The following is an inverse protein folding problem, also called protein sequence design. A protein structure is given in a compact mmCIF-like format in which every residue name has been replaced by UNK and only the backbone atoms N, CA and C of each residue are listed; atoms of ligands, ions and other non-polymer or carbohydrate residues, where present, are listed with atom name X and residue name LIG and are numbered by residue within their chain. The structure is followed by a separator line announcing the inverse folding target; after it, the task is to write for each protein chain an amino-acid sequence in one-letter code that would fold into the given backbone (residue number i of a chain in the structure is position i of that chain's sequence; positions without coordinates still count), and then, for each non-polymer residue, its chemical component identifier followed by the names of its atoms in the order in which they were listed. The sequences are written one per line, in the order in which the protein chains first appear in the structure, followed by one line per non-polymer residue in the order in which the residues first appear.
data_IF_231968917475
#
_entry.id   IF_231968917475
#
_cell.length_a   1.000
_cell.length_b   1.000
_cell.length_c   1.000
_cell.angle_alpha   90.00
_cell.angle_beta   90.00
_cell.angle_gamma   90.00
#
_symmetry.space_group_name_H-M   'P 1'
#
loop_
_entity.id
_entity.type
_entity.pdbx_description
1 polymer ?
#
# COMPACT_ATOMS: atom_id res chain seq x y z
N UNK A 1 16.57 -34.01 18.04
CA UNK A 1 16.81 -33.65 16.79
C UNK A 1 18.30 -33.60 16.30
N UNK A 2 18.23 -34.30 15.35
CA UNK A 2 20.04 -34.86 14.53
C UNK A 2 20.27 -33.66 13.68
N UNK A 3 21.27 -33.27 13.92
CA UNK A 3 21.84 -32.33 13.04
C UNK A 3 21.77 -32.64 11.45
N UNK A 4 21.55 -32.36 10.51
CA UNK A 4 22.18 -32.31 9.38
C UNK A 4 23.48 -33.33 9.19
N UNK A 5 23.83 -33.67 8.36
CA UNK A 5 24.80 -34.37 7.79
C UNK A 5 25.90 -33.71 7.35
N UNK A 6 25.37 -32.89 6.99
CA UNK A 6 26.50 -31.45 5.96
C UNK A 6 27.10 -30.33 6.98
N UNK A 7 26.17 -30.35 8.24
CA UNK A 7 27.07 -29.88 9.58
C UNK A 7 27.84 -30.47 10.12
N UNK A 8 27.37 -31.93 10.74
CA UNK A 8 28.26 -32.76 11.30
C UNK A 8 29.43 -32.76 10.23
N UNK A 9 29.74 -33.23 8.75
CA UNK A 9 31.31 -33.03 8.15
C UNK A 9 31.65 -31.59 8.06
N UNK A 10 30.86 -30.69 7.61
CA UNK A 10 31.59 -28.98 7.87
C UNK A 10 32.35 -28.90 9.60
N UNK A 11 31.51 -29.29 10.17
CA UNK A 11 32.59 -29.14 11.55
C UNK A 11 33.78 -29.94 12.45
N UNK A 12 33.61 -31.22 11.19
CA UNK A 12 35.03 -32.06 11.26
C UNK A 12 35.99 -31.90 10.41
N UNK A 13 35.82 -30.84 9.67
CA UNK A 13 36.98 -30.03 8.85
C UNK A 13 37.27 -29.45 9.14
N UNK A 14 36.64 -28.32 9.70
CA UNK A 14 37.04 -27.12 10.49
C UNK A 14 37.87 -27.75 11.63
N UNK A 15 37.90 -28.39 12.53
CA UNK A 15 38.24 -29.25 13.80
C UNK A 15 39.16 -30.07 13.41
N UNK A 16 39.78 -30.67 12.52
CA UNK A 16 40.24 -31.90 12.21
C UNK A 16 41.73 -31.24 12.09
N UNK A 17 42.06 -29.74 12.48
CA UNK A 17 43.54 -29.55 12.29
C UNK A 17 44.08 -29.11 13.81
N UNK A 18 43.56 -29.81 14.38
CA UNK A 18 43.92 -29.95 16.07
C UNK A 18 45.00 -30.74 16.38
N UNK A 19 45.81 -31.38 15.10
CA UNK A 19 46.70 -32.66 16.19
C UNK A 19 48.54 -32.49 15.81
N UNK A 20 49.06 -31.41 14.57
CA UNK A 20 50.31 -30.57 14.87
C UNK A 20 50.87 -29.72 14.64
N UNK A 21 50.55 -28.81 16.25
CA UNK A 21 52.16 -27.56 16.50
C UNK A 21 51.43 -26.16 15.89
N UNK A 22 52.29 -25.52 16.70
CA UNK A 22 52.03 -23.73 16.18
C UNK A 22 51.80 -23.25 15.35
N UNK A 23 51.81 -23.85 13.91
CA UNK A 23 51.27 -23.23 12.71
C UNK A 23 49.87 -23.53 12.16
N UNK A 24 49.22 -24.94 12.91
CA UNK A 24 47.81 -24.74 12.51
C UNK A 24 46.56 -23.95 13.31
N UNK A 25 47.18 -23.60 14.17
CA UNK A 25 46.58 -22.05 15.13
C UNK A 25 46.38 -21.03 13.80
N UNK A 26 47.45 -20.74 13.25
CA UNK A 26 47.16 -19.56 12.24
C UNK A 26 46.47 -19.50 10.93
N UNK A 27 46.10 -21.01 10.51
CA UNK A 27 45.43 -21.32 9.51
C UNK A 27 44.02 -21.86 9.77
N UNK A 28 43.99 -22.50 11.43
CA UNK A 28 42.21 -22.11 11.83
C UNK A 28 42.15 -20.87 12.14
N UNK A 29 42.64 -20.19 12.54
CA UNK A 29 41.96 -18.49 12.80
C UNK A 29 41.43 -17.93 11.46
N UNK A 30 42.59 -17.55 10.59
CA UNK A 30 42.20 -17.35 9.07
C UNK A 30 40.98 -18.16 8.35
N UNK A 31 40.77 -19.02 8.28
CA UNK A 31 39.91 -19.93 8.30
C UNK A 31 38.64 -19.81 9.07
N UNK A 32 38.18 -19.52 10.39
CA UNK A 32 37.17 -18.96 10.88
C UNK A 32 36.71 -17.85 10.67
N UNK A 33 37.96 -16.97 10.52
CA UNK A 33 37.63 -15.42 10.03
C UNK A 33 37.04 -15.43 9.03
N UNK A 34 37.59 -16.29 8.22
CA UNK A 34 36.85 -16.28 6.82
C UNK A 34 35.44 -16.57 6.78
N UNK A 35 35.17 -17.68 7.51
CA UNK A 35 33.97 -18.36 7.43
C UNK A 35 32.58 -17.18 8.34
N UNK A 36 33.11 -16.86 9.07
CA UNK A 36 32.38 -15.57 10.09
C UNK A 36 31.92 -14.40 8.92
N UNK A 37 33.19 -13.73 8.37
CA UNK A 37 33.05 -12.75 7.35
C UNK A 37 32.46 -13.34 6.25
N UNK A 38 32.02 -14.65 5.67
CA UNK A 38 31.01 -14.51 4.50
C UNK A 38 29.81 -15.04 5.69
N UNK A 39 29.92 -15.41 6.53
CA UNK A 39 28.43 -16.25 7.17
C UNK A 39 27.56 -14.25 7.43
N UNK A 40 28.53 -13.25 8.34
CA UNK A 40 28.20 -11.92 8.40
C UNK A 40 27.34 -10.47 7.09
N UNK A 41 28.45 -11.39 6.21
CA UNK A 41 28.17 -10.82 4.59
C UNK A 41 26.49 -11.30 4.27
N UNK A 42 26.58 -12.63 4.02
CA UNK A 42 25.56 -13.53 3.72
C UNK A 42 24.28 -12.97 4.74
N UNK A 43 24.25 -13.00 6.42
CA UNK A 43 23.15 -12.58 6.79
C UNK A 43 22.86 -11.12 6.52
N UNK A 44 23.68 -9.91 6.68
CA UNK A 44 23.28 -8.61 6.10
C UNK A 44 22.56 -8.64 4.92
N UNK A 45 22.77 -9.24 3.55
CA UNK A 45 22.29 -9.11 2.41
C UNK A 45 20.80 -9.86 2.32
N UNK A 46 20.94 -11.36 3.37
CA UNK A 46 18.96 -11.39 3.94
C UNK A 46 18.35 -10.54 4.25
N UNK A 47 19.26 -10.32 5.85
CA UNK A 47 18.20 -8.85 6.40
C UNK A 47 17.76 -7.91 5.46
N UNK A 48 18.73 -6.71 4.05
CA UNK A 48 18.61 -6.29 3.40
C UNK A 48 17.07 -6.29 2.74
N UNK A 49 17.41 -7.63 1.92
CA UNK A 49 16.41 -8.82 0.93
C UNK A 49 15.28 -8.84 1.68
N UNK A 50 15.16 -8.93 3.26
CA UNK A 50 14.02 -9.31 3.53
C UNK A 50 13.17 -8.08 4.24
N UNK A 51 13.82 -6.72 4.62
CA UNK A 51 13.44 -5.72 4.72
C UNK A 51 12.68 -4.65 3.29
N UNK A 52 13.90 -4.92 2.44
CA UNK A 52 13.36 -4.24 1.26
C UNK A 52 12.11 -5.22 0.71
N UNK A 53 11.91 -6.26 0.56
CA UNK A 53 10.72 -7.02 0.24
C UNK A 53 8.99 -6.78 0.80
N UNK A 54 9.66 -6.80 2.85
CA UNK A 54 8.45 -6.37 3.75
C UNK A 54 7.77 -5.16 3.07
N UNK A 55 8.78 -3.85 2.86
CA UNK A 55 8.55 -2.78 2.40
C UNK A 55 7.43 -2.68 1.02
N UNK A 56 7.99 -3.41 0.44
CA UNK A 56 7.34 -3.10 -0.83
C UNK A 56 6.06 -4.01 -1.09
N UNK A 57 5.65 -4.85 -0.04
CA UNK A 57 4.63 -5.72 0.29
C UNK A 57 3.61 -4.63 0.88
N UNK A 58 4.26 -3.51 2.11
CA UNK A 58 3.23 -3.11 2.97
C UNK A 58 2.69 -1.77 2.09
N UNK A 59 3.73 -1.57 1.55
CA UNK A 59 3.28 0.26 0.51
C UNK A 59 2.63 -0.32 -0.49
N UNK A 60 2.64 -1.45 -1.28
CA UNK A 60 1.83 -2.01 -2.06
C UNK A 60 0.29 -2.11 -2.11
N UNK A 61 0.17 -2.69 -0.68
CA UNK A 61 -0.85 -3.27 -0.29
C UNK A 61 -1.48 -2.39 0.50
N UNK A 62 -0.93 -1.02 1.41
CA UNK A 62 -1.93 0.37 1.61
C UNK A 62 -1.84 1.27 0.11
N UNK A 63 -1.66 1.36 -0.98
CA UNK A 63 -2.02 2.27 -1.95
C UNK A 63 -3.49 0.89 -2.98
N UNK A 64 -2.99 0.06 -2.69
CA UNK A 64 -4.01 -0.94 -3.53
C UNK A 64 -5.43 -0.84 -2.67
N UNK A 65 -4.97 -0.70 -1.18
CA UNK A 65 -6.70 -0.63 -0.42
C UNK A 65 -7.66 0.57 -0.53
N UNK A 66 -6.82 1.45 -1.34
CA UNK A 66 -7.41 3.01 -1.76
C UNK A 66 -8.18 3.09 -3.01
N UNK A 67 -6.92 2.65 -3.58
CA UNK A 67 -7.46 2.92 -5.23
C UNK A 67 -8.18 1.49 -6.38
N UNK A 68 -8.97 1.85 -6.75
CA UNK A 68 -9.70 0.82 -7.20
C UNK A 68 -8.58 -0.44 -8.17
N UNK A 69 -8.33 -1.62 -8.34
CA UNK A 69 -7.67 -2.31 -8.76
C UNK A 69 -8.02 -2.31 -11.04
N UNK A 70 -9.26 -2.08 -10.85
CA UNK A 70 -10.11 -2.18 -12.33
C UNK A 70 -10.68 -1.09 -12.33
N UNK A 71 -10.66 0.26 -13.51
CA UNK A 71 -11.73 0.99 -13.81
C UNK A 71 -11.99 0.75 -15.04
N UNK A 72 -13.26 0.56 -15.42
CA UNK A 72 -14.51 0.71 -16.28
C UNK A 72 -14.47 2.07 -16.96
N UNK A 73 -14.25 2.25 -18.02
CA UNK A 73 -14.63 3.63 -18.14
C UNK A 73 -14.82 4.09 -19.86
N UNK A 74 -16.00 4.78 -20.51
CA UNK A 74 -16.09 5.05 -21.92
C UNK A 74 -15.29 5.95 -22.52
N UNK A 75 -14.56 5.73 -23.83
CA UNK A 75 -13.78 6.40 -24.43
C UNK A 75 -15.09 7.57 -25.23
N UNK A 76 -16.13 7.44 -24.90
CA UNK A 76 -17.40 8.59 -25.40
C UNK A 76 -18.47 9.03 -24.54
N UNK A 77 -18.04 8.70 -23.17
CA UNK A 77 -18.81 9.98 -22.07
C UNK A 77 -19.12 9.12 -20.90
N UNK A 78 -20.38 9.15 -20.22
CA UNK A 78 -20.40 8.44 -19.07
C UNK A 78 -20.96 7.26 -19.23
N UNK A 79 -20.77 6.09 -18.33
CA UNK A 79 -21.12 5.33 -18.38
C UNK A 79 -22.90 4.77 -17.77
N UNK A 80 -23.54 5.04 -19.11
CA UNK A 80 -25.04 4.89 -18.96
C UNK A 80 -26.02 3.80 -17.84
N UNK A 81 -25.09 2.59 -18.09
CA UNK A 81 -25.68 1.05 -17.56
C UNK A 81 -24.79 0.97 -16.61
N UNK A 82 -24.14 1.87 -15.80
CA UNK A 82 -22.90 0.64 -14.59
C UNK A 82 -23.58 -0.54 -13.88
N UNK A 83 -24.71 -0.16 -13.58
CA UNK A 83 -25.72 -1.54 -12.88
C UNK A 83 -25.33 -3.21 -13.77
N UNK A 84 -25.62 -2.91 -14.86
CA UNK A 84 -25.16 -4.10 -15.66
C UNK A 84 -24.00 -4.70 -16.05
N UNK A 85 -22.88 -3.22 -16.02
CA UNK A 85 -21.46 -3.77 -16.07
C UNK A 85 -21.35 -4.45 -14.75
N UNK A 86 -21.73 -4.01 -13.56
CA UNK A 86 -21.00 -4.01 -12.48
C UNK A 86 -21.57 -5.84 -12.29
N UNK A 87 -22.72 -5.87 -12.12
CA UNK A 87 -22.97 -7.74 -12.49
C UNK A 87 -22.81 -8.66 -13.02
N UNK A 88 -22.32 -7.55 -14.15
CA UNK A 88 -21.45 -8.96 -15.31
C UNK A 88 -19.69 -8.61 -14.71
N UNK A 89 -19.22 -8.33 -13.67
CA UNK A 89 -17.69 -8.21 -13.09
C UNK A 89 -17.91 -8.69 -11.80
N UNK A 90 -19.12 -8.83 -11.39
CA UNK A 90 -19.25 -9.60 -10.08
C UNK A 90 -19.50 -11.15 -10.50
N UNK A 91 -19.48 -11.53 -11.46
CA UNK A 91 -19.63 -13.17 -11.96
C UNK A 91 -18.21 -13.63 -11.85
N UNK A 92 -17.48 -12.39 -11.53
CA UNK A 92 -15.81 -13.15 -11.37
C UNK A 92 -15.57 -12.73 -9.58
N UNK A 93 -15.61 -14.46 -9.19
CA UNK A 93 -14.99 -14.27 -8.02
C UNK A 93 -14.21 -14.02 -7.30
N UNK A 94 -13.28 -13.21 -8.14
CA UNK A 94 -11.94 -12.49 -7.57
C UNK A 94 -12.59 -10.99 -7.61
N UNK A 95 -13.79 -10.58 -8.07
CA UNK A 95 -14.07 -9.63 -7.90
C UNK A 95 -15.23 -9.17 -6.58
N UNK A 96 -14.66 -8.48 -5.60
CA UNK A 96 -15.27 -8.04 -4.32
C UNK A 96 -16.62 -7.03 -4.44
N UNK A 97 -16.89 -5.86 -5.37
CA UNK A 97 -17.85 -5.56 -5.52
C UNK A 97 -16.95 -4.32 -6.75
N UNK A 98 -18.56 -3.58 -7.13
CA UNK A 98 -17.84 -2.66 -8.22
C UNK A 98 -19.14 -1.37 -7.94
N UNK A 99 -18.72 -0.04 -7.66
CA UNK A 99 -19.47 1.20 -7.59
C UNK A 99 -18.92 1.80 -8.25
N UNK A 100 -19.92 2.92 -9.04
CA UNK A 100 -20.13 3.65 -9.93
C UNK A 100 -19.17 5.15 -8.89
N UNK A 101 -17.89 5.89 -9.83
CA UNK A 101 -17.56 6.75 -9.59
C UNK A 101 -17.36 8.29 -10.50
N UNK A 102 -17.27 9.36 -10.12
CA UNK A 102 -17.19 10.49 -11.18
C UNK A 102 -16.18 11.08 -10.76
N UNK A 103 -15.02 11.09 -11.58
CA UNK A 103 -14.12 12.19 -11.38
C UNK A 103 -13.61 13.50 -11.93
N UNK A 104 -13.38 14.87 -11.40
CA UNK A 104 -13.19 15.88 -11.83
C UNK A 104 -12.19 15.94 -10.97
N UNK A 105 -11.25 17.18 -11.76
CA UNK A 105 -10.44 18.20 -11.38
C UNK A 105 -11.12 19.31 -10.51
N UNK A 106 -10.67 20.04 -9.51
CA UNK A 106 -11.10 21.09 -8.85
C UNK A 106 -10.20 21.55 -7.66
N UNK A 107 -11.53 22.68 -7.12
CA UNK A 107 -10.09 23.87 -6.53
C UNK A 107 -10.78 24.07 -5.25
N UNK A 108 -10.21 23.23 -3.57
CA UNK A 108 -11.20 23.61 -2.27
C UNK A 108 -10.18 24.84 -2.20
N UNK A 109 -11.15 25.79 -1.48
CA UNK A 109 -10.57 26.78 -0.91
C UNK A 109 -10.87 26.82 0.49
N UNK A 110 -10.40 27.63 1.56
CA UNK A 110 -11.01 27.80 2.42
C UNK A 110 -10.02 29.26 2.79
N UNK A 111 -10.70 30.59 3.20
CA UNK A 111 -10.12 31.75 3.88
C UNK A 111 -9.31 32.19 2.40
N UNK A 112 -7.97 32.54 2.43
CA UNK A 112 -7.09 32.64 1.69
C UNK A 112 -6.51 31.62 0.90
N UNK A 113 -6.69 30.02 1.32
CA UNK A 113 -5.63 29.08 0.53
C UNK A 113 -6.39 28.48 -0.29
N UNK A 114 -6.09 28.11 -1.31
CA UNK A 114 -6.55 27.77 -2.36
C UNK A 114 -5.55 26.63 -2.99
N UNK A 115 -5.94 25.21 -3.03
CA UNK A 115 -5.47 24.00 -3.44
C UNK A 115 -6.03 23.30 -4.61
N UNK A 116 -5.91 23.13 -5.71
CA UNK A 116 -5.80 22.36 -6.97
C UNK A 116 -5.91 21.02 -6.24
N UNK A 117 -7.17 20.35 -6.42
CA UNK A 117 -7.35 18.88 -6.44
C UNK A 117 -7.83 17.56 -7.15
N UNK A 118 -8.49 16.32 -7.14
CA UNK A 118 -9.17 15.53 -7.63
C UNK A 118 -9.77 15.21 -6.95
N UNK A 119 -11.04 15.58 -7.31
CA UNK A 119 -12.36 15.24 -6.50
C UNK A 119 -13.44 14.30 -7.37
N UNK A 120 -13.70 13.10 -6.42
CA UNK A 120 -14.65 11.87 -6.51
C UNK A 120 -15.49 12.02 -6.13
N UNK A 121 -17.03 12.05 -6.70
CA UNK A 121 -18.06 11.67 -6.40
C UNK A 121 -18.37 10.08 -6.62
N UNK A 122 -18.66 9.88 -5.23
CA UNK A 122 -18.90 8.31 -5.10
C UNK A 122 -20.70 8.43 -4.65
N UNK A 123 -21.26 7.22 -4.82
CA UNK A 123 -22.13 6.40 -3.86
C UNK A 123 -21.69 5.84 -2.88
N UNK A 124 -21.67 6.41 -1.23
CA UNK A 124 -21.45 5.80 -0.28
C UNK A 124 -21.72 4.06 0.04
N UNK A 125 -23.15 3.78 -0.92
CA UNK A 125 -23.32 2.26 -0.35
C UNK A 125 -22.91 1.31 -0.85
N UNK A 126 -22.53 1.73 -2.22
CA UNK A 126 -21.94 0.88 -3.27
C UNK A 126 -20.38 0.98 -2.90
N UNK A 127 -19.57 1.79 -2.54
CA UNK A 127 -18.20 2.36 -2.35
C UNK A 127 -17.83 1.73 -1.46
N UNK A 128 -18.81 1.39 0.19
CA UNK A 128 -18.02 0.34 0.87
C UNK A 128 -18.03 -0.92 0.23
N UNK A 129 -18.32 -1.51 -0.55
CA UNK A 129 -18.10 -2.84 -0.77
C UNK A 129 -17.08 -3.20 -1.78
N UNK A 130 -16.79 -2.22 -2.54
CA UNK A 130 -15.25 -1.90 -3.90
C UNK A 130 -14.40 -1.19 -2.97
N UNK A 131 -14.28 -0.52 -2.09
CA UNK A 131 -13.05 -0.08 -0.99
C UNK A 131 -12.70 0.18 0.47
N UNK A 132 -11.84 0.19 0.91
CA UNK A 132 -11.67 -0.05 1.92
C UNK A 132 -11.53 1.77 2.90
N UNK A 133 -11.70 2.66 2.11
CA UNK A 133 -11.90 3.97 2.70
C UNK A 133 -12.67 4.02 4.16
N UNK A 134 -13.81 3.39 3.74
CA UNK A 134 -14.65 3.31 4.88
C UNK A 134 -14.07 3.26 6.27
N UNK A 135 -13.19 2.36 6.27
CA UNK A 135 -12.08 1.73 7.42
C UNK A 135 -11.18 2.39 8.04
N UNK A 136 -10.64 2.96 6.84
CA UNK A 136 -9.63 3.95 7.04
C UNK A 136 -9.70 5.07 8.01
N UNK A 137 -11.04 5.21 7.44
CA UNK A 137 -11.40 6.81 8.14
C UNK A 137 -11.24 6.96 9.79
N UNK A 138 -10.23 7.99 10.35
CA UNK A 138 -10.64 8.46 11.37
C UNK A 138 -11.26 8.94 12.29
N UNK A 139 -12.56 9.40 11.36
CA UNK A 139 -13.37 11.01 12.04
C UNK A 139 -14.63 10.89 11.26
N UNK A 140 -15.90 10.50 11.40
CA UNK A 140 -16.76 10.23 10.40
C UNK A 140 -16.98 9.11 9.74
N UNK A 141 -18.07 8.95 8.88
CA UNK A 141 -18.68 7.63 8.05
C UNK A 141 -18.89 8.13 6.86
N UNK A 142 -18.25 7.58 5.79
CA UNK A 142 -18.96 7.61 4.35
C UNK A 142 -20.73 8.06 4.18
N UNK A 143 -21.26 7.69 4.95
CA UNK A 143 -23.03 7.22 5.27
C UNK A 143 -23.16 8.84 5.67
N UNK A 144 -22.40 10.27 5.95
CA UNK A 144 -23.00 10.90 6.12
C UNK A 144 -23.03 12.46 4.48
N UNK A 145 -22.46 11.15 3.36
CA UNK A 145 -22.41 11.66 2.27
C UNK A 145 -23.43 11.47 1.73
N UNK A 146 -24.76 12.51 1.81
CA UNK A 146 -26.46 11.96 1.07
C UNK A 146 -26.19 13.60 0.44
N UNK A 147 -26.95 12.48 -0.80
CA UNK A 147 -27.42 14.13 -2.02
C UNK A 147 -28.46 15.32 -0.81
N UNK A 148 -27.54 16.60 -1.43
CA UNK A 148 -28.24 17.53 -0.72
C UNK A 148 -27.59 18.25 0.15
N UNK A 149 -26.44 17.08 1.45
CA UNK A 149 -25.57 17.52 2.50
C UNK A 149 -24.71 17.98 2.36
N UNK A 150 -24.31 18.50 0.93
CA UNK A 150 -22.78 19.50 1.00
C UNK A 150 -21.97 19.00 1.93
N UNK A 151 -22.06 17.22 2.26
CA UNK A 151 -20.71 17.11 2.90
C UNK A 151 -19.16 16.18 2.02
N UNK A 152 -18.20 16.91 2.26
CA UNK A 152 -17.28 16.03 1.77
C UNK A 152 -16.34 15.41 2.01
N UNK A 153 -15.28 13.95 1.88
CA UNK A 153 -14.72 13.44 2.94
C UNK A 153 -13.12 14.03 1.97
N UNK A 154 -12.35 14.14 2.57
CA UNK A 154 -10.84 15.06 2.38
C UNK A 154 -10.04 14.18 3.15
N UNK A 155 -8.51 13.66 2.18
CA UNK A 155 -7.40 13.42 3.25
C UNK A 155 -7.06 14.11 4.03
N UNK A 156 -6.38 13.51 5.18
CA UNK A 156 -6.24 14.14 6.08
C UNK A 156 -4.63 15.17 6.00
N UNK A 157 -3.75 15.22 4.95
CA UNK A 157 -2.89 15.45 4.64
C UNK A 157 -3.38 16.80 3.87
N UNK A 158 -4.79 16.74 2.90
CA UNK A 158 -5.11 18.40 2.68
C UNK A 158 -5.81 18.67 3.77
N UNK A 159 -6.69 17.89 4.64
CA UNK A 159 -7.45 19.22 5.60
C UNK A 159 -5.69 20.04 6.48
N UNK A 160 -5.06 19.32 6.68
CA UNK A 160 -3.99 19.85 7.39
C UNK A 160 -3.12 20.90 6.55
N UNK A 161 -2.83 20.71 5.46
CA UNK A 161 -2.58 22.57 4.55
C UNK A 161 -3.57 23.01 4.01
N UNK A 162 -4.89 22.33 4.62
CA UNK A 162 -5.94 23.85 4.22
C UNK A 162 -6.23 24.10 5.59
N UNK A 163 -5.60 23.75 7.26
CA UNK A 163 -5.94 24.23 8.22
C UNK A 163 -7.04 24.09 8.42
N UNK A 164 -7.61 22.87 8.04
CA UNK A 164 -9.25 22.47 8.56
C UNK A 164 -9.13 21.57 8.94
N UNK A 165 -10.66 21.24 10.07
CA UNK A 165 -10.74 20.01 10.76
C UNK A 165 -12.23 19.28 10.31
N UNK A 166 -12.74 18.20 11.19
CA UNK A 166 -14.09 17.66 11.06
C UNK A 166 -15.30 18.48 11.28
N UNK A 167 -16.06 18.85 10.61
CA UNK A 167 -17.06 20.08 10.67
C UNK A 167 -17.02 21.23 10.08
N UNK A 168 -15.32 21.39 9.44
CA UNK A 168 -15.16 22.65 9.10
C UNK A 168 -16.01 23.03 7.87
N UNK A 169 -16.10 24.46 7.50
CA UNK A 169 -16.75 24.57 5.99
C UNK A 169 -15.59 25.13 4.57
N UNK A 170 -15.71 24.79 3.90
CA UNK A 170 -14.91 24.07 2.71
C UNK A 170 -15.63 25.20 1.17
N UNK A 171 -15.21 25.54 0.45
CA UNK A 171 -15.53 25.96 -0.37
C UNK A 171 -14.76 25.11 -1.44
N UNK A 172 -15.95 24.10 -2.70
CA UNK A 172 -15.37 23.47 -3.55
C UNK A 172 -15.63 24.03 -4.95
N UNK A 173 -15.11 24.33 -6.01
CA UNK A 173 -15.36 24.79 -6.81
C UNK A 173 -14.77 23.61 -8.28
N UNK A 174 -15.43 23.30 -8.73
CA UNK A 174 -15.62 21.98 -10.39
C UNK A 174 -15.43 22.98 -11.42
N UNK A 175 -15.19 23.25 -12.08
CA UNK A 175 -15.41 23.36 -13.38
C UNK A 175 -15.75 22.74 -14.59
N UNK A 176 -17.03 23.21 -14.77
CA UNK A 176 -17.94 21.85 -15.74
C UNK A 176 -17.34 22.16 -16.91
N UNK A 177 -16.89 20.98 -17.68
CA UNK A 177 -16.60 20.56 -19.14
C UNK A 177 -17.14 21.09 -19.62
N UNK A 178 -17.08 22.04 -20.45
CA UNK A 178 -18.13 22.12 -21.67
C UNK A 178 -17.97 20.91 -22.55
N UNK A 179 -18.51 19.98 -22.41
CA UNK A 179 -18.61 18.61 -23.60
C UNK A 179 -19.05 19.57 -24.83
#
# INVERSE_FOLDING_TARGET
MSLPFEFLIGLRYTRSGRRTGRKDRFVSFISATSVVSIALGVMALIIVLSVMNGFQTQVRDRMLSVIPHIQISSGTGPVSDWRSLAAVAEKNSEVRGAAPFVEGQGLISTGDRVIGTMVEGVDPKEEVKASEVASTMPAGTLDSLTPGSFHAVIGSVLAARLGVAPGDKIALVVPQGTT
#
